data_IF_518909582866
#
_entry.id   IF_518909582866
#
_cell.length_a   1.000
_cell.length_b   1.000
_cell.length_c   1.000
_cell.angle_alpha   90.00
_cell.angle_beta   90.00
_cell.angle_gamma   90.00
#
_symmetry.space_group_name_H-M   'P 1'
#
loop_
_entity.id
_entity.type
_entity.pdbx_description
1 polymer ?
#
# COMPACT_ATOMS: atom_id res chain seq x y z
N UNK A 1 -47.59 -35.86 15.44
CA UNK A 1 -46.19 -36.75 15.26
C UNK A 1 -45.04 -35.22 14.98
N UNK A 2 -44.15 -34.90 16.70
CA UNK A 2 -43.23 -33.25 15.98
C UNK A 2 -42.43 -34.04 15.48
N UNK A 3 -41.68 -32.80 14.85
CA UNK A 3 -40.67 -32.12 15.06
C UNK A 3 -39.90 -31.49 14.15
N UNK A 4 -40.19 -29.79 14.54
CA UNK A 4 -39.16 -29.19 13.76
C UNK A 4 -38.54 -28.75 15.58
N UNK A 5 -37.78 -27.91 15.63
CA UNK A 5 -36.57 -27.60 14.94
C UNK A 5 -35.02 -27.76 15.50
N UNK A 6 -33.70 -27.42 15.33
CA UNK A 6 -32.26 -27.31 15.83
C UNK A 6 -31.69 -26.26 15.29
N UNK A 7 -31.54 -25.27 14.85
CA UNK A 7 -30.39 -24.32 14.66
C UNK A 7 -30.58 -23.13 15.81
N UNK A 8 -29.53 -23.61 16.96
CA UNK A 8 -28.82 -22.25 17.23
C UNK A 8 -27.79 -22.45 17.99
N UNK A 9 -26.61 -22.40 17.31
CA UNK A 9 -24.88 -21.54 18.46
C UNK A 9 -24.47 -20.47 17.90
N UNK A 10 -24.89 -19.53 17.94
CA UNK A 10 -24.59 -18.30 18.52
C UNK A 10 -22.87 -18.12 19.13
N UNK A 11 -22.57 -17.09 18.22
CA UNK A 11 -21.41 -16.42 18.59
C UNK A 11 -21.23 -16.30 19.96
N UNK A 12 -19.93 -17.18 20.64
CA UNK A 12 -19.44 -16.74 21.79
C UNK A 12 -18.10 -16.10 22.04
N UNK A 13 -18.39 -14.78 22.74
CA UNK A 13 -17.78 -13.88 22.87
C UNK A 13 -16.55 -13.75 24.11
N UNK A 14 -15.64 -15.36 24.47
CA UNK A 14 -15.28 -15.72 25.11
C UNK A 14 -13.47 -16.12 24.80
N UNK A 15 -12.64 -15.36 24.21
CA UNK A 15 -11.30 -16.09 24.72
C UNK A 15 -10.38 -15.76 25.91
N UNK A 16 -9.55 -16.77 26.28
CA UNK A 16 -9.65 -16.56 27.47
C UNK A 16 -7.72 -15.71 27.62
N UNK A 17 -7.59 -14.91 28.63
CA UNK A 17 -6.23 -13.42 28.74
C UNK A 17 -4.68 -14.28 28.66
N UNK A 18 -4.38 -13.85 27.71
CA UNK A 18 -2.76 -14.17 27.69
C UNK A 18 -2.31 -13.63 28.84
N UNK A 19 -1.53 -14.72 29.55
CA UNK A 19 -1.24 -14.33 31.11
C UNK A 19 0.20 -14.81 30.93
N UNK A 20 1.25 -13.72 30.71
CA UNK A 20 2.45 -13.66 31.80
C UNK A 20 3.60 -14.81 31.55
N UNK A 21 4.62 -14.44 30.52
CA UNK A 21 5.93 -15.24 30.74
C UNK A 21 6.96 -13.99 30.83
N UNK A 22 7.61 -13.42 32.58
CA UNK A 22 8.31 -12.56 32.39
C UNK A 22 9.36 -13.22 32.14
N UNK A 23 10.31 -12.30 31.30
CA UNK A 23 11.95 -12.45 31.53
C UNK A 23 12.70 -10.97 32.22
N UNK A 24 13.49 -11.01 32.75
CA UNK A 24 13.64 -10.53 34.17
C UNK A 24 15.05 -9.01 33.45
N UNK A 25 15.18 -7.87 33.76
CA UNK A 25 15.93 -6.96 33.52
C UNK A 25 17.10 -6.92 32.83
N UNK A 26 17.32 -6.54 31.75
CA UNK A 26 18.76 -6.31 31.13
C UNK A 26 19.28 -4.93 31.54
N UNK A 27 20.33 -4.48 31.89
CA UNK A 27 20.61 -3.14 32.28
C UNK A 27 20.58 -2.25 31.50
N UNK A 28 20.48 -1.10 31.44
CA UNK A 28 21.27 0.06 30.36
C UNK A 28 22.52 0.34 29.88
N UNK A 29 22.61 0.27 28.45
CA UNK A 29 23.57 1.40 28.14
C UNK A 29 23.49 2.39 27.71
N UNK A 30 24.53 3.24 28.49
CA UNK A 30 24.65 4.32 28.51
C UNK A 30 25.18 5.30 26.83
N UNK A 31 24.21 6.16 26.74
CA UNK A 31 24.75 7.12 25.38
C UNK A 31 25.68 7.80 25.79
N UNK A 32 26.54 8.68 24.97
CA UNK A 32 27.28 9.32 24.81
C UNK A 32 26.46 10.86 24.27
N UNK A 33 26.38 11.48 24.76
CA UNK A 33 25.34 13.07 24.80
C UNK A 33 26.31 13.55 23.48
N UNK A 34 25.35 15.27 23.10
CA UNK A 34 25.33 15.67 21.72
C UNK A 34 26.53 16.91 22.28
N UNK A 35 27.20 16.47 21.03
CA UNK A 35 28.01 17.64 20.64
C UNK A 35 27.62 18.80 19.68
N UNK A 36 27.59 19.96 19.21
CA UNK A 36 27.12 20.75 18.46
C UNK A 36 26.23 20.99 17.79
N UNK A 37 25.36 22.14 18.63
CA UNK A 37 24.71 23.12 17.80
C UNK A 37 25.21 24.38 17.07
N UNK A 38 24.22 24.57 16.17
CA UNK A 38 24.36 26.22 15.64
C UNK A 38 24.76 26.22 13.74
N UNK A 39 24.60 27.06 13.09
CA UNK A 39 22.78 26.89 12.23
C UNK A 39 23.51 27.16 10.73
N UNK A 40 22.59 26.93 9.98
CA UNK A 40 21.98 27.71 8.67
C UNK A 40 21.39 26.84 7.69
N UNK A 41 20.31 26.90 7.87
CA UNK A 41 18.96 25.74 7.29
C UNK A 41 18.44 27.11 6.30
N UNK A 42 18.91 27.64 5.12
CA UNK A 42 18.75 27.86 3.62
C UNK A 42 18.74 27.14 3.01
N UNK A 43 17.84 25.98 2.16
CA UNK A 43 18.34 25.46 0.84
C UNK A 43 17.13 24.68 0.61
N UNK A 44 16.30 24.90 -0.25
CA UNK A 44 15.61 24.10 -1.15
C UNK A 44 16.32 22.55 -1.67
N UNK A 45 15.31 21.71 -1.49
CA UNK A 45 15.75 20.46 -2.05
C UNK A 45 16.30 20.03 -3.38
N UNK A 46 17.62 20.47 -3.75
CA UNK A 46 18.12 20.62 -4.82
C UNK A 46 18.64 18.56 -5.35
N UNK A 47 17.13 18.32 -6.34
CA UNK A 47 17.18 17.13 -6.60
C UNK A 47 18.21 17.08 -7.95
N UNK A 48 19.44 16.06 -8.12
CA UNK A 48 19.81 16.53 -8.98
C UNK A 48 19.04 15.52 -10.48
N UNK A 49 19.02 16.61 -10.96
CA UNK A 49 18.24 16.32 -12.36
C UNK A 49 19.81 15.56 -13.65
N UNK A 50 19.27 14.44 -13.72
CA UNK A 50 20.16 13.90 -14.72
C UNK A 50 18.77 14.19 -16.07
N UNK A 51 20.11 15.75 -16.79
CA UNK A 51 19.65 16.01 -17.51
C UNK A 51 19.17 15.28 -18.86
N UNK A 52 17.92 14.46 -19.36
CA UNK A 52 17.11 13.91 -20.35
C UNK A 52 16.18 15.06 -21.34
N UNK A 53 16.74 14.89 -22.50
CA UNK A 53 15.89 15.87 -23.66
C UNK A 53 14.24 15.91 -23.40
N UNK A 54 13.37 17.49 -23.06
CA UNK A 54 12.56 17.93 -23.15
C UNK A 54 11.37 16.97 -24.35
N UNK A 55 11.12 15.86 -24.13
CA UNK A 55 9.86 15.76 -24.64
C UNK A 55 9.26 16.23 -23.21
N UNK A 56 7.85 16.67 -23.70
CA UNK A 56 6.55 17.33 -22.72
C UNK A 56 6.85 16.09 -21.98
N UNK A 57 7.24 15.76 -20.70
CA UNK A 57 7.14 14.65 -19.42
C UNK A 57 5.74 14.59 -19.50
N UNK A 58 5.21 12.84 -19.59
CA UNK A 58 4.32 12.97 -19.46
C UNK A 58 3.75 12.47 -17.96
N UNK A 59 3.35 13.41 -16.94
CA UNK A 59 3.41 13.23 -15.82
C UNK A 59 2.63 12.03 -15.44
N UNK A 60 3.05 10.84 -15.06
CA UNK A 60 2.55 10.16 -13.78
C UNK A 60 1.35 10.36 -13.14
N UNK A 61 1.86 11.22 -12.08
CA UNK A 61 1.50 12.19 -10.98
C UNK A 61 1.97 13.08 -10.64
N UNK A 62 0.40 14.20 -10.65
CA UNK A 62 1.32 15.55 -10.87
C UNK A 62 0.13 16.22 -9.30
N UNK A 63 0.78 16.55 -8.41
CA UNK A 63 0.07 17.14 -7.32
C UNK A 63 0.66 18.92 -7.24
N UNK A 64 -0.45 19.64 -7.08
CA UNK A 64 -0.01 21.08 -6.83
C UNK A 64 -0.71 21.44 -5.47
N UNK A 65 -0.05 21.67 -4.71
CA UNK A 65 -0.12 22.53 -3.08
C UNK A 65 -2.12 21.64 -2.74
N UNK A 66 -1.72 20.50 -2.62
CA UNK A 66 -2.48 18.83 -2.55
C UNK A 66 -2.85 18.36 -1.00
N UNK A 67 -4.25 19.29 -0.86
CA UNK A 67 -4.33 18.92 1.06
C UNK A 67 -5.29 17.86 0.95
N UNK A 68 -5.05 16.95 2.15
CA UNK A 68 -6.27 16.11 2.41
C UNK A 68 -6.16 15.72 3.85
N UNK A 69 -7.66 15.49 3.88
CA UNK A 69 -7.77 15.12 5.33
C UNK A 69 -7.95 14.01 5.85
N UNK A 70 -7.49 13.70 7.08
CA UNK A 70 -8.32 12.54 7.79
C UNK A 70 -9.14 12.87 9.22
N UNK A 71 -10.47 12.92 8.82
CA UNK A 71 -11.44 13.33 9.22
C UNK A 71 -11.29 15.11 9.42
N UNK A 72 -11.05 15.44 10.73
CA UNK A 72 -10.38 16.81 10.87
C UNK A 72 -8.98 17.42 10.65
N UNK A 73 -8.09 16.29 10.76
CA UNK A 73 -6.76 16.43 11.05
C UNK A 73 -5.83 16.60 9.26
N UNK A 74 -5.25 17.73 8.91
CA UNK A 74 -4.20 17.41 7.88
C UNK A 74 -3.24 16.93 7.31
N UNK A 75 -3.64 15.12 6.68
CA UNK A 75 -2.59 14.84 6.84
C UNK A 75 -1.71 15.04 5.89
N UNK A 76 -2.58 15.51 4.82
CA UNK A 76 -1.29 16.59 3.61
C UNK A 76 -1.69 18.22 3.62
N UNK A 77 -0.62 18.86 3.96
CA UNK A 77 -0.95 20.27 3.72
C UNK A 77 -0.02 20.68 2.98
N UNK A 78 -0.58 20.79 1.39
CA UNK A 78 0.05 21.19 0.49
C UNK A 78 1.32 20.97 -0.30
N UNK A 79 0.58 19.40 -0.83
CA UNK A 79 1.79 18.33 -0.92
C UNK A 79 2.42 18.88 -2.43
N UNK A 80 3.17 19.31 -2.91
CA UNK A 80 3.65 19.11 -4.02
C UNK A 80 4.48 17.99 -4.63
N UNK A 81 4.21 17.44 -5.39
CA UNK A 81 4.55 16.08 -6.05
C UNK A 81 4.36 16.31 -7.43
N UNK A 82 5.49 15.57 -8.32
CA UNK A 82 5.58 15.53 -9.91
C UNK A 82 6.52 14.03 -10.04
N UNK A 83 5.93 13.48 -10.70
CA UNK A 83 6.17 11.98 -11.22
C UNK A 83 6.10 11.73 -12.33
N UNK A 84 7.29 11.63 -13.31
CA UNK A 84 7.38 11.01 -14.67
C UNK A 84 6.78 9.55 -14.61
N UNK A 85 6.39 9.52 -16.10
CA UNK A 85 6.10 8.32 -16.66
C UNK A 85 7.16 7.42 -16.41
N UNK A 86 7.31 6.51 -15.60
CA UNK A 86 8.44 5.13 -15.68
C UNK A 86 9.05 5.45 -14.61
N UNK A 87 9.10 6.65 -14.06
CA UNK A 87 9.81 6.95 -12.58
C UNK A 87 9.71 6.21 -11.76
N UNK A 88 11.00 5.81 -10.63
CA UNK A 88 10.85 5.13 -9.60
C UNK A 88 11.47 6.10 -8.08
N UNK A 89 10.25 6.80 -7.98
CA UNK A 89 10.35 7.23 -6.81
C UNK A 89 10.19 6.79 -5.46
N UNK A 90 11.29 7.30 -4.61
CA UNK A 90 11.58 6.78 -3.39
C UNK A 90 11.36 7.97 -2.26
N UNK A 91 10.11 7.71 -1.65
CA UNK A 91 8.97 8.62 -0.47
C UNK A 91 9.65 8.47 0.85
N UNK A 92 10.35 9.52 1.53
CA UNK A 92 11.35 9.27 2.86
C UNK A 92 10.69 10.48 4.29
N UNK A 93 10.54 10.08 5.21
CA UNK A 93 10.20 11.40 5.53
C UNK A 93 10.16 10.41 7.11
N UNK A 94 9.53 11.43 8.30
CA UNK A 94 9.51 10.86 9.61
C UNK A 94 8.42 9.63 10.07
N UNK A 95 7.83 8.83 10.79
CA UNK A 95 6.37 8.64 11.22
C UNK A 95 5.61 9.72 11.33
N UNK A 96 4.49 9.25 10.67
CA UNK A 96 3.16 10.48 10.66
C UNK A 96 3.48 11.77 9.55
N UNK A 97 4.54 11.74 9.03
CA UNK A 97 4.34 13.00 8.28
C UNK A 97 3.71 12.69 6.28
N UNK A 98 2.43 12.06 6.48
CA UNK A 98 1.69 11.97 5.67
C UNK A 98 1.97 10.86 4.46
N UNK A 99 3.36 10.09 4.41
CA UNK A 99 3.84 9.16 3.62
C UNK A 99 2.65 8.16 2.86
N UNK A 100 2.13 7.49 3.59
CA UNK A 100 1.22 6.83 3.73
C UNK A 100 -0.35 7.36 2.88
N UNK A 101 -0.58 8.63 3.83
CA UNK A 101 -1.86 9.57 3.30
C UNK A 101 -1.38 9.68 1.70
N UNK A 102 -0.33 10.58 1.17
CA UNK A 102 0.20 10.50 -0.09
C UNK A 102 0.21 9.57 -1.11
N UNK A 103 0.47 8.60 -0.54
CA UNK A 103 -0.06 7.10 -1.42
C UNK A 103 -1.65 6.69 -1.54
N UNK A 104 -2.25 6.62 -0.22
CA UNK A 104 -3.22 6.42 -0.22
C UNK A 104 -4.97 7.58 -1.61
N UNK A 105 -4.05 8.92 -1.35
CA UNK A 105 -4.17 9.86 -2.18
C UNK A 105 -4.36 9.34 -3.80
N UNK A 106 -2.83 9.46 -4.26
CA UNK A 106 -2.66 8.69 -5.52
C UNK A 106 -3.16 7.48 -6.05
N UNK A 107 -3.55 6.41 -4.84
CA UNK A 107 -4.34 5.15 -5.52
C UNK A 107 -5.73 5.79 -5.30
N UNK A 108 -6.42 7.21 -5.08
CA UNK A 108 -7.49 7.35 -5.03
C UNK A 108 -8.38 6.89 -3.98
N UNK A 109 -7.95 6.18 -2.88
CA UNK A 109 -8.51 5.67 -1.65
C UNK A 109 -8.25 7.25 -0.63
N UNK A 110 -7.99 7.98 -0.60
CA UNK A 110 -8.16 9.28 0.25
C UNK A 110 -8.55 10.51 -0.67
N UNK A 111 -8.85 11.30 -0.10
CA UNK A 111 -9.87 12.51 -0.86
C UNK A 111 -8.98 13.63 -1.02
N UNK A 112 -8.84 14.32 -2.07
CA UNK A 112 -7.99 15.22 -1.69
C UNK A 112 -9.35 16.63 -1.72
N UNK A 113 -8.91 17.83 -0.57
CA UNK A 113 -9.79 18.82 -0.38
C UNK A 113 -9.53 20.05 -0.92
N UNK A 114 -8.49 20.10 -1.28
CA UNK A 114 -7.96 21.53 -2.00
C UNK A 114 -6.74 21.08 -2.63
N UNK A 115 -6.61 21.89 -4.15
CA UNK A 115 -5.42 22.01 -4.89
C UNK A 115 -5.72 21.18 -5.98
N UNK A 116 -4.69 20.76 -6.47
CA UNK A 116 -4.62 20.28 -8.19
C UNK A 116 -4.37 18.73 -7.62
N UNK A 117 -4.79 17.61 -8.20
CA UNK A 117 -4.19 16.32 -7.87
C UNK A 117 -4.52 15.55 -9.63
N UNK A 118 -3.84 15.29 -9.82
CA UNK A 118 -3.78 13.84 -11.33
C UNK A 118 -3.24 12.69 -10.88
N UNK A 119 -3.84 12.37 -11.45
CA UNK A 119 -2.44 10.57 -11.49
C UNK A 119 -3.57 10.11 -13.13
N UNK A 120 -2.74 9.92 -13.79
CA UNK A 120 -2.53 9.34 -14.85
C UNK A 120 -3.49 9.85 -15.74
N UNK A 121 -3.49 11.05 -16.46
CA UNK A 121 -4.31 11.83 -16.83
C UNK A 121 -5.96 11.99 -15.86
N UNK A 122 -5.94 11.55 -14.67
CA UNK A 122 -7.48 11.81 -13.96
C UNK A 122 -7.21 12.47 -12.88
N UNK A 123 -8.77 13.57 -12.97
CA UNK A 123 -8.40 14.78 -11.53
C UNK A 123 -8.91 14.22 -10.63
N UNK A 124 -7.92 13.95 -9.72
CA UNK A 124 -8.47 13.19 -8.41
C UNK A 124 -9.71 13.62 -7.85
N UNK A 125 -9.62 14.90 -8.10
CA UNK A 125 -10.69 15.97 -6.67
C UNK A 125 -12.33 15.33 -7.76
N UNK A 126 -12.10 15.36 -8.86
CA UNK A 126 -13.56 14.94 -9.75
C UNK A 126 -13.61 13.38 -10.35
N UNK A 127 -12.94 13.10 -10.39
CA UNK A 127 -12.83 11.54 -11.02
C UNK A 127 -12.46 10.46 -10.46
N UNK A 128 -11.70 10.50 -9.13
CA UNK A 128 -11.33 9.63 -8.14
C UNK A 128 -11.60 8.30 -7.92
N UNK A 129 -12.30 7.88 -8.21
CA UNK A 129 -13.29 6.50 -8.44
C UNK A 129 -12.43 5.87 -9.46
N UNK A 130 -12.15 6.58 -10.55
CA UNK A 130 -11.78 5.96 -11.66
C UNK A 130 -10.23 5.44 -12.05
N UNK A 131 -9.37 6.29 -10.97
CA UNK A 131 -8.05 5.85 -10.56
C UNK A 131 -7.57 3.91 -10.35
N UNK A 132 -9.13 3.76 -9.19
CA UNK A 132 -8.57 2.32 -8.23
C UNK A 132 -8.64 1.39 -9.49
N UNK A 133 -9.15 1.28 -10.63
CA UNK A 133 -8.49 0.25 -11.27
C UNK A 133 -7.44 0.33 -12.43
N UNK A 134 -6.36 1.44 -12.10
CA UNK A 134 -5.52 1.40 -12.45
C UNK A 134 -4.26 1.91 -11.63
N UNK A 135 -4.51 2.20 -11.04
CA UNK A 135 -3.18 1.88 -9.46
C UNK A 135 -3.53 1.05 -8.70
N UNK A 136 -1.84 0.04 -8.55
CA UNK A 136 -2.08 -0.96 -7.28
C UNK A 136 -1.19 -0.23 -6.34
N UNK A 137 -1.80 -0.26 -5.06
CA UNK A 137 -1.48 0.05 -4.03
C UNK A 137 -0.95 -1.30 -3.03
N UNK A 138 -0.05 -1.75 -2.51
CA UNK A 138 0.85 -2.76 -1.94
C UNK A 138 1.27 -2.42 -0.02
N UNK A 139 0.38 -2.39 0.64
CA UNK A 139 0.64 -2.14 1.87
C UNK A 139 1.83 -2.84 2.83
N UNK A 140 1.50 -3.18 4.13
CA UNK A 140 2.05 -3.52 4.70
C UNK A 140 1.62 -5.33 4.70
N UNK A 141 0.10 -4.58 4.95
CA UNK A 141 -0.37 -6.04 4.50
C UNK A 141 -0.82 -6.77 3.18
N UNK A 142 -0.98 -7.91 3.11
CA UNK A 142 -0.59 -8.73 1.78
C UNK A 142 -2.22 -8.67 1.14
N UNK A 143 -3.47 -8.32 1.82
CA UNK A 143 -4.64 -8.45 1.38
C UNK A 143 -5.21 -9.67 1.12
N UNK A 144 -4.20 -10.48 1.02
CA UNK A 144 -4.81 -12.01 0.11
C UNK A 144 -5.72 -12.66 1.15
N UNK A 145 -6.72 -13.75 0.71
CA UNK A 145 -7.41 -13.78 1.59
C UNK A 145 -6.34 -15.41 1.92
N UNK A 146 -6.31 -15.53 3.03
CA UNK A 146 -5.94 -16.78 3.77
C UNK A 146 -6.37 -17.69 3.58
N UNK A 147 -7.96 -18.18 3.63
CA UNK A 147 -8.46 -19.82 2.83
C UNK A 147 -8.82 -19.88 1.48
N UNK A 148 -8.55 -18.81 0.46
CA UNK A 148 -7.88 -19.28 -0.71
C UNK A 148 -6.90 -19.42 -1.19
N UNK A 149 -6.90 -20.37 -2.34
CA UNK A 149 -5.63 -20.61 -2.78
C UNK A 149 -4.73 -19.69 -3.57
N UNK A 150 -3.61 -19.85 -3.59
CA UNK A 150 -2.39 -18.87 -4.78
C UNK A 150 -3.41 -18.04 -5.93
N UNK A 151 -3.48 -19.54 -6.85
CA UNK A 151 -4.70 -18.97 -7.85
C UNK A 151 -5.77 -18.72 -7.33
N UNK A 152 -6.47 -18.66 -6.83
CA UNK A 152 -7.80 -17.91 -6.34
C UNK A 152 -7.47 -16.83 -6.40
N UNK A 153 -6.76 -16.66 -5.59
CA UNK A 153 -6.14 -15.24 -4.77
C UNK A 153 -6.00 -14.09 -6.38
N UNK A 154 -5.10 -14.45 -6.82
CA UNK A 154 -4.36 -13.72 -7.56
C UNK A 154 -5.51 -13.71 -8.85
N UNK A 155 -6.32 -15.09 -9.23
CA UNK A 155 -7.48 -14.90 -10.45
C UNK A 155 -8.92 -13.79 -9.71
N UNK A 156 -8.65 -13.44 -9.03
CA UNK A 156 -10.24 -12.60 -8.39
C UNK A 156 -9.36 -11.09 -8.03
N UNK A 157 -8.10 -11.01 -8.16
CA UNK A 157 -7.40 -9.55 -8.14
C UNK A 157 -7.31 -9.31 -9.52
N UNK A 158 -7.10 -10.38 -10.38
CA UNK A 158 -6.90 -9.96 -11.82
C UNK A 158 -8.51 -9.56 -12.72
N UNK A 159 -9.67 -9.98 -11.61
CA UNK A 159 -10.55 -10.26 -12.42
C UNK A 159 -11.61 -8.40 -11.76
N UNK A 160 -10.40 -8.14 -10.45
CA UNK A 160 -10.92 -7.12 -10.35
C UNK A 160 -10.77 -5.90 -10.75
N UNK A 161 -9.61 -5.99 -11.05
CA UNK A 161 -8.57 -5.14 -12.41
C UNK A 161 -9.25 -4.70 -13.47
N UNK A 162 -9.81 -5.63 -14.00
CA UNK A 162 -10.48 -5.90 -14.78
C UNK A 162 -9.57 -6.87 -16.38
N UNK A 163 -8.80 -7.59 -15.97
CA UNK A 163 -7.40 -8.33 -16.30
C UNK A 163 -8.49 -9.82 -16.53
N UNK A 164 -7.70 -10.59 -17.59
CA UNK A 164 -8.34 -12.11 -17.77
C UNK A 164 -7.33 -12.73 -16.80
N UNK A 165 -7.79 -14.38 -16.72
CA UNK A 165 -7.09 -14.99 -15.31
C UNK A 165 -5.86 -15.65 -15.88
N UNK A 166 -5.76 -15.56 -17.61
CA UNK A 166 -4.78 -15.93 -18.02
C UNK A 166 -3.55 -14.52 -17.84
N UNK A 167 -3.90 -13.44 -16.91
CA UNK A 167 -3.14 -12.43 -16.90
C UNK A 167 -2.04 -12.75 -15.16
N UNK A 168 -3.36 -13.73 -14.71
CA UNK A 168 -2.71 -13.86 -13.33
C UNK A 168 -1.94 -14.71 -13.48
N UNK A 169 -1.70 -16.00 -14.07
CA UNK A 169 -0.54 -16.93 -14.76
C UNK A 169 0.06 -16.54 -14.86
N UNK A 170 0.26 -15.86 -15.80
CA UNK A 170 1.65 -14.50 -16.68
C UNK A 170 1.98 -14.09 -15.10
N UNK A 171 1.45 -13.57 -14.31
CA UNK A 171 1.84 -12.59 -13.37
C UNK A 171 3.02 -13.60 -12.15
N UNK A 172 2.11 -14.64 -12.01
CA UNK A 172 2.70 -15.93 -10.92
C UNK A 172 3.89 -16.11 -11.54
N UNK A 173 3.92 -16.42 -12.85
CA UNK A 173 5.24 -17.18 -13.62
C UNK A 173 6.50 -15.80 -13.50
N UNK A 174 6.29 -14.36 -13.78
CA UNK A 174 6.81 -13.31 -13.88
C UNK A 174 7.50 -13.53 -12.24
N UNK A 175 7.08 -13.25 -11.53
CA UNK A 175 7.30 -13.14 -9.96
C UNK A 175 7.82 -14.55 -9.06
N UNK A 176 7.73 -15.74 -10.09
CA UNK A 176 8.91 -16.92 -10.13
C UNK A 176 8.31 -17.54 -8.65
N UNK A 177 6.57 -17.15 -8.84
CA UNK A 177 5.86 -17.73 -7.93
C UNK A 177 5.85 -19.82 -7.96
N UNK A 178 6.28 -20.54 -7.51
CA UNK A 178 7.21 -22.06 -7.70
C UNK A 178 5.18 -22.35 -7.80
N UNK A 179 5.16 -23.30 -8.78
CA UNK A 179 3.65 -24.37 -9.23
C UNK A 179 3.60 -24.87 -8.30
N UNK A 180 4.21 -25.64 -7.33
CA UNK A 180 3.73 -26.10 -6.37
C UNK A 180 3.24 -25.37 -5.47
N UNK A 181 3.11 -24.38 -4.99
CA UNK A 181 2.02 -23.00 -4.26
C UNK A 181 0.68 -22.79 -4.40
N UNK A 182 0.61 -23.17 -6.32
CA UNK A 182 -0.78 -22.43 -6.55
C UNK A 182 -2.02 -23.14 -6.18
N UNK A 183 -1.91 -24.41 -5.68
CA UNK A 183 -2.99 -24.90 -5.24
C UNK A 183 -3.23 -24.84 -3.62
N UNK A 184 -2.11 -24.10 -2.94
CA UNK A 184 -2.09 -23.98 -1.37
C UNK A 184 -2.86 -22.83 -1.48
N UNK A 185 -3.65 -23.25 -0.05
CA UNK A 185 -3.77 -22.09 0.51
C UNK A 185 -2.68 -21.05 0.89
N UNK A 186 -3.15 -19.81 1.51
CA UNK A 186 -2.48 -18.31 1.20
C UNK A 186 -2.02 -18.32 2.90
N UNK A 187 -2.65 -19.04 3.82
CA UNK A 187 -2.37 -19.54 5.16
C UNK A 187 -1.14 -20.12 5.44
N UNK A 188 -0.80 -21.27 4.80
CA UNK A 188 0.22 -22.53 4.54
C UNK A 188 1.63 -21.34 4.32
N UNK A 189 1.54 -20.28 3.55
CA UNK A 189 2.83 -19.83 2.48
C UNK A 189 3.53 -19.00 3.83
N UNK A 190 4.82 -19.11 3.64
CA UNK A 190 5.94 -18.22 4.30
C UNK A 190 5.46 -16.54 4.40
N UNK A 191 6.31 -15.74 5.08
CA UNK A 191 5.92 -14.61 4.83
C UNK A 191 6.53 -13.76 3.81
N UNK A 192 7.94 -14.12 3.21
CA UNK A 192 7.95 -14.01 1.60
C UNK A 192 7.46 -15.11 0.08
N UNK A 193 6.68 -15.76 0.48
CA UNK A 193 5.87 -16.52 -0.33
C UNK A 193 5.07 -15.57 -0.55
N UNK A 194 4.14 -15.31 0.51
CA UNK A 194 2.65 -14.26 0.67
C UNK A 194 3.25 -13.03 0.25
N UNK A 195 4.42 -12.34 0.18
CA UNK A 195 4.74 -11.09 -0.68
C UNK A 195 4.98 -11.10 -1.68
N UNK A 196 5.06 -12.32 -2.50
CA UNK A 196 5.76 -12.58 -3.91
C UNK A 196 4.24 -12.54 -4.71
N UNK A 197 3.58 -13.53 -3.82
CA UNK A 197 1.93 -13.86 -4.53
C UNK A 197 1.05 -12.78 -4.21
N UNK A 198 1.33 -11.60 -3.27
CA UNK A 198 0.57 -10.23 -3.01
C UNK A 198 1.14 -9.26 -4.20
N UNK A 199 2.50 -9.31 -4.77
CA UNK A 199 3.08 -8.67 -6.04
C UNK A 199 2.46 -9.48 -7.40
N UNK A 200 2.43 -10.61 -7.49
CA UNK A 200 1.43 -11.07 -8.64
C UNK A 200 0.09 -10.58 -9.24
N UNK A 201 -0.23 -10.96 -7.86
CA UNK A 201 -1.80 -10.27 -8.08
C UNK A 201 -2.04 -8.88 -8.53
N UNK A 202 -0.97 -7.55 -8.04
CA UNK A 202 -1.10 -6.24 -8.12
C UNK A 202 -0.38 -6.13 -9.63
N UNK A 203 0.21 -7.27 -9.94
CA UNK A 203 0.85 -6.66 -11.43
C UNK A 203 -0.16 -7.72 -12.93
N UNK A 204 -1.00 -8.81 -12.23
CA UNK A 204 -2.14 -8.83 -12.80
C UNK A 204 -2.59 -8.18 -14.10
N UNK A 205 -2.53 -7.79 -14.88
CA UNK A 205 -3.32 -6.62 -15.54
C UNK A 205 -2.87 -6.36 -17.00
#
# INVERSE_FOLDING_TARGET
MNARPRNPRAFDSTSPPYRGLARAPTRPVALPGPRGCSPLWRGAPSALRSARKSCPLELAVHLRDAVALLGRFPALAGADLDVARGEVVLLRGPNGAGKTTLLRVCAGLAAVSSGVAEVLGVDLVRHRSAIRRRVGLLGHATYLYDDLTVTENVDFWARAAGAEVADGRRALDRLEVASRLHDLPVHTLSAGQRRRVSFAAMVAR
#
